data_IF_153835033990
#
_entry.id   IF_153835033990
#
_cell.length_a   1.000
_cell.length_b   1.000
_cell.length_c   1.000
_cell.angle_alpha   90.00
_cell.angle_beta   90.00
_cell.angle_gamma   90.00
#
_symmetry.space_group_name_H-M   'P 1'
#
loop_
_entity.id
_entity.type
_entity.pdbx_description
1 polymer ?
#
# COMPACT_ATOMS: atom_id res chain seq x y z
N UNK A 1 -1.24 -20.56 11.08
CA UNK A 1 0.39 -19.74 10.53
C UNK A 1 -0.37 -18.63 10.45
N UNK A 2 0.22 -17.44 10.94
CA UNK A 2 0.12 -16.23 11.00
C UNK A 2 -0.34 -15.63 9.31
N UNK A 3 -0.50 -15.99 8.84
CA UNK A 3 -0.44 -15.35 7.30
C UNK A 3 -2.26 -15.92 6.80
N UNK A 4 -2.59 -14.31 6.54
CA UNK A 4 -4.17 -14.50 6.13
C UNK A 4 -4.17 -13.93 4.76
N UNK A 5 -5.02 -14.02 3.79
CA UNK A 5 -5.64 -13.55 2.86
C UNK A 5 -6.61 -12.23 2.97
N UNK A 6 -5.78 -10.85 1.87
CA UNK A 6 -5.87 -9.55 2.42
C UNK A 6 -8.21 -9.54 1.96
N UNK A 7 -8.62 -9.92 1.59
CA UNK A 7 -9.87 -10.00 2.09
C UNK A 7 -10.43 -10.52 2.79
N UNK A 8 -10.08 -11.72 3.75
CA UNK A 8 -10.53 -11.34 4.94
C UNK A 8 -10.03 -10.55 6.08
N UNK A 9 -8.93 -10.02 6.12
CA UNK A 9 -8.41 -8.96 6.18
C UNK A 9 -9.28 -7.68 6.56
N UNK A 10 -9.66 -7.26 4.90
CA UNK A 10 -10.25 -5.84 5.10
C UNK A 10 -11.84 -6.44 5.32
N UNK A 11 -12.46 -7.20 5.10
CA UNK A 11 -13.91 -7.78 5.57
C UNK A 11 -13.95 -7.47 6.91
N UNK A 12 -13.22 -7.49 7.57
CA UNK A 12 -12.79 -7.65 9.15
C UNK A 12 -12.91 -6.15 9.42
N UNK A 13 -12.15 -5.58 8.68
CA UNK A 13 -11.52 -3.67 8.75
C UNK A 13 -13.08 -3.52 8.33
N UNK A 14 -13.77 -3.62 7.46
CA UNK A 14 -15.09 -3.46 6.92
C UNK A 14 -16.20 -3.58 8.09
N UNK A 15 -16.26 -4.65 9.00
CA UNK A 15 -16.93 -4.79 9.51
C UNK A 15 -17.12 -4.33 11.03
N UNK A 16 -15.88 -3.60 11.23
CA UNK A 16 -15.48 -3.02 12.62
C UNK A 16 -15.30 -0.84 12.11
N UNK A 17 -15.46 -0.93 11.18
CA UNK A 17 -15.17 0.16 10.78
C UNK A 17 -13.27 0.86 10.83
N UNK A 18 -12.54 -0.10 10.46
CA UNK A 18 -11.28 0.92 10.41
C UNK A 18 -10.68 0.87 9.02
N UNK A 19 -9.67 1.00 8.71
CA UNK A 19 -8.58 0.85 7.61
C UNK A 19 -7.43 0.08 8.25
N UNK A 20 -6.61 -0.48 7.24
CA UNK A 20 -5.15 -1.12 7.28
C UNK A 20 -4.26 -0.63 6.40
N UNK A 21 -2.93 0.19 7.14
CA UNK A 21 -1.66 0.51 6.51
C UNK A 21 -1.01 -0.39 5.84
N UNK A 22 -1.19 -0.51 4.53
CA UNK A 22 -0.15 -1.10 3.72
C UNK A 22 0.99 -1.04 3.12
N UNK A 23 2.47 -1.35 4.21
CA UNK A 23 3.54 -0.90 4.24
C UNK A 23 4.41 -2.02 3.23
N UNK A 24 5.27 -1.31 2.26
CA UNK A 24 6.35 -1.47 1.70
C UNK A 24 7.36 -1.72 2.22
N UNK A 25 7.71 -3.26 2.23
CA UNK A 25 9.04 -4.10 2.52
C UNK A 25 10.44 -4.32 1.37
N UNK A 26 11.63 -3.40 1.80
CA UNK A 26 12.96 -3.82 0.80
C UNK A 26 13.63 -4.76 1.89
N UNK A 27 14.09 -4.61 3.10
CA UNK A 27 14.59 -5.40 3.44
C UNK A 27 14.32 -5.73 5.02
N UNK A 28 14.98 -6.11 5.99
CA UNK A 28 14.75 -6.63 7.45
C UNK A 28 14.24 -5.50 8.76
N UNK A 29 15.08 -4.50 8.23
CA UNK A 29 15.32 -3.71 9.20
C UNK A 29 13.71 -3.17 9.07
N UNK A 30 12.80 -2.64 7.62
CA UNK A 30 11.64 -2.22 7.52
C UNK A 30 10.67 -2.86 8.09
N UNK A 31 10.73 -4.71 7.71
CA UNK A 31 9.80 -5.64 8.50
C UNK A 31 10.16 -5.23 10.06
N UNK A 32 10.78 -5.72 10.42
CA UNK A 32 11.32 -5.47 12.13
C UNK A 32 10.60 -4.44 13.02
N UNK A 33 10.56 -3.21 11.90
CA UNK A 33 9.70 -1.89 12.39
C UNK A 33 8.57 -2.11 12.52
N UNK A 34 7.81 -2.44 11.31
CA UNK A 34 6.40 -2.74 10.95
C UNK A 34 5.97 -4.00 11.79
N UNK A 35 6.59 -4.98 11.99
CA UNK A 35 5.92 -5.57 13.04
C UNK A 35 6.17 -5.55 14.49
N UNK A 36 7.49 -5.08 14.91
CA UNK A 36 7.37 -4.35 16.43
C UNK A 36 6.08 -3.56 16.44
N UNK A 37 5.81 -2.50 15.86
CA UNK A 37 4.59 -1.27 15.40
C UNK A 37 3.03 -2.12 15.29
N UNK A 38 3.21 -3.10 15.20
CA UNK A 38 2.16 -4.24 14.77
C UNK A 38 1.78 -4.94 16.31
N UNK A 39 2.97 -5.71 16.89
CA UNK A 39 3.38 -6.52 17.98
C UNK A 39 2.00 -5.05 19.60
N UNK A 40 2.81 -4.04 19.09
CA UNK A 40 2.80 -3.05 20.30
C UNK A 40 1.24 -2.15 20.09
N UNK A 41 0.62 -2.53 18.82
CA UNK A 41 -0.41 -1.89 19.11
C UNK A 41 -1.80 -2.98 18.68
N UNK A 42 -1.67 -4.62 18.45
CA UNK A 42 -1.98 -5.46 18.58
C UNK A 42 -2.88 -5.15 17.27
N UNK A 43 -1.95 -4.82 15.95
CA UNK A 43 -2.58 -4.69 15.02
C UNK A 43 -2.44 -5.72 13.62
N UNK A 44 -3.28 -6.43 12.95
CA UNK A 44 -3.04 -6.78 11.67
C UNK A 44 -2.34 -6.10 10.73
N UNK A 45 -1.38 -6.63 9.94
CA UNK A 45 -0.12 -6.10 9.34
C UNK A 45 -0.69 -6.30 7.82
N UNK A 46 -0.40 -4.96 6.88
CA UNK A 46 -0.02 -5.75 5.58
C UNK A 46 0.93 -5.57 5.09
N UNK A 47 2.28 -6.13 4.38
CA UNK A 47 3.34 -6.20 4.38
C UNK A 47 3.42 -6.75 2.36
N UNK A 48 3.98 -5.24 1.95
CA UNK A 48 3.29 -5.28 0.55
C UNK A 48 4.85 -5.26 0.07
N UNK A 49 5.62 -6.27 -1.18
CA UNK A 49 6.51 -5.81 -1.65
C UNK A 49 6.08 -5.49 -3.72
N UNK A 50 6.92 -4.59 -3.80
CA UNK A 50 6.85 -3.99 -5.23
C UNK A 50 8.03 -4.74 -6.52
N UNK A 51 7.61 -4.49 -7.47
CA UNK A 51 8.61 -4.84 -8.76
C UNK A 51 10.13 -4.60 -7.90
N UNK A 52 10.49 -3.58 -7.93
CA UNK A 52 11.50 -2.76 -7.22
C UNK A 52 12.56 -3.56 -5.89
N UNK A 53 11.33 -3.78 -5.35
CA UNK A 53 11.73 -4.72 -4.14
C UNK A 53 12.08 -5.97 -4.52
N UNK A 54 11.44 -6.66 -5.05
CA UNK A 54 11.78 -7.88 -5.70
C UNK A 54 13.22 -7.50 -6.38
N UNK A 55 13.41 -6.42 -7.24
CA UNK A 55 14.54 -6.24 -8.32
C UNK A 55 16.01 -6.34 -7.25
N UNK A 56 15.85 -5.60 -5.91
CA UNK A 56 16.55 -5.32 -5.22
C UNK A 56 16.87 -6.25 -3.86
N UNK A 57 16.25 -6.99 -3.31
CA UNK A 57 16.34 -8.26 -2.36
C UNK A 57 16.04 -9.15 -2.81
N UNK A 58 15.41 -9.52 -3.73
CA UNK A 58 15.16 -10.90 -4.41
C UNK A 58 14.05 -11.78 -4.25
N UNK A 59 12.88 -12.28 -4.63
CA UNK A 59 11.54 -13.07 -4.41
C UNK A 59 11.78 -13.81 -3.19
N UNK A 60 13.52 -14.59 -2.85
CA UNK A 60 13.61 -15.70 -1.88
C UNK A 60 13.98 -14.79 -0.87
N UNK A 61 14.30 -13.58 -0.70
CA UNK A 61 14.61 -13.08 0.65
C UNK A 61 13.30 -12.43 1.18
N UNK A 62 12.82 -11.92 0.26
CA UNK A 62 11.13 -11.15 0.65
C UNK A 62 10.30 -12.26 1.15
N UNK A 63 10.36 -13.26 0.62
CA UNK A 63 9.90 -14.28 1.16
C UNK A 63 9.88 -15.07 2.45
N UNK A 64 11.09 -15.06 3.22
CA UNK A 64 12.14 -15.54 3.99
C UNK A 64 11.93 -14.72 4.99
N UNK A 65 11.87 -13.78 4.54
CA UNK A 65 11.70 -12.35 5.96
C UNK A 65 10.07 -12.35 6.37
N UNK A 66 9.56 -12.42 5.10
CA UNK A 66 7.96 -13.17 6.06
C UNK A 66 7.88 -13.36 6.26
N UNK A 67 8.18 -14.78 6.62
CA UNK A 67 8.30 -16.31 6.75
C UNK A 67 8.46 -16.08 8.62
N UNK A 68 9.62 -15.38 8.50
CA UNK A 68 10.56 -15.11 9.56
C UNK A 68 9.78 -14.11 11.16
N UNK A 69 9.31 -13.58 10.19
CA UNK A 69 7.84 -12.44 10.84
C UNK A 69 6.76 -13.06 11.09
N UNK A 70 6.21 -14.45 10.83
CA UNK A 70 5.30 -15.25 11.05
C UNK A 70 5.47 -16.13 11.98
N UNK A 71 6.78 -16.19 11.83
CA UNK A 71 7.89 -17.67 13.03
C UNK A 71 7.60 -16.60 14.49
N UNK A 72 8.45 -15.52 14.49
CA UNK A 72 8.68 -14.54 15.61
C UNK A 72 7.29 -13.69 16.12
N UNK A 73 6.20 -13.32 15.24
CA UNK A 73 5.00 -12.56 15.94
C UNK A 73 3.74 -13.72 15.55
N UNK A 74 3.88 -15.11 15.63
CA UNK A 74 3.14 -15.85 15.43
C UNK A 74 1.08 -15.31 15.71
N UNK A 75 1.00 -14.46 16.70
CA UNK A 75 -0.32 -14.17 16.87
C UNK A 75 -0.97 -12.91 15.93
N UNK A 76 0.46 -12.26 15.22
CA UNK A 76 -0.02 -10.71 14.54
C UNK A 76 -0.58 -11.29 13.27
N UNK A 77 -2.27 -11.37 12.30
CA UNK A 77 -1.89 -11.76 11.30
C UNK A 77 -1.05 -10.81 10.14
N UNK A 78 -0.66 -11.77 9.04
CA UNK A 78 0.08 -11.05 8.16
C UNK A 78 -0.65 -11.22 6.81
N UNK A 79 -0.80 -10.28 6.14
CA UNK A 79 -1.06 -10.10 4.71
C UNK A 79 0.24 -9.59 4.03
N UNK A 80 0.91 -11.00 2.72
CA UNK A 80 1.99 -10.94 2.01
C UNK A 80 1.28 -10.34 1.01
N UNK A 81 0.98 -8.71 0.35
CA UNK A 81 0.73 -8.22 -0.65
C UNK A 81 1.80 -7.90 -1.62
N UNK A 82 1.59 -8.73 -3.11
CA UNK A 82 2.46 -7.80 -4.12
C UNK A 82 1.80 -6.84 -4.86
N UNK A 83 2.81 -5.70 -4.83
CA UNK A 83 2.15 -4.61 -5.34
C UNK A 83 2.55 -4.04 -6.99
N UNK A 84 1.69 -3.64 -7.60
CA UNK A 84 1.85 -3.00 -9.03
C UNK A 84 2.40 -4.38 -9.46
N UNK A 85 1.87 -5.89 -9.64
CA UNK A 85 1.46 -7.01 -10.52
C UNK A 85 1.34 -5.97 -12.16
N UNK A 86 2.55 -6.46 -12.91
CA UNK A 86 2.36 -6.06 -14.06
C UNK A 86 1.60 -6.81 -15.47
N UNK A 87 1.57 -7.98 -14.83
CA UNK A 87 0.85 -8.51 -16.11
C UNK A 87 0.65 -10.34 -14.87
N UNK A 88 -0.71 -11.10 -15.81
CA UNK A 88 -0.84 -11.96 -15.01
C UNK A 88 0.07 -13.21 -14.82
N UNK A 89 1.04 -13.13 -15.45
CA UNK A 89 2.56 -13.88 -15.11
C UNK A 89 3.18 -13.45 -13.66
N UNK A 90 3.43 -12.43 -13.46
CA UNK A 90 4.02 -11.71 -12.19
C UNK A 90 2.83 -12.06 -11.07
N UNK A 91 1.56 -11.85 -11.23
CA UNK A 91 0.78 -12.14 -10.02
C UNK A 91 0.93 -13.68 -9.66
N UNK A 92 0.87 -14.72 -11.27
CA UNK A 92 1.27 -16.12 -10.99
C UNK A 92 2.15 -16.72 -10.53
N UNK A 93 3.73 -15.94 -11.04
CA UNK A 93 5.09 -15.91 -9.85
C UNK A 93 4.79 -15.45 -8.59
N UNK A 94 3.91 -14.81 -8.00
CA UNK A 94 3.95 -13.98 -6.36
C UNK A 94 2.80 -14.70 -5.68
N UNK A 95 2.02 -15.44 -6.23
CA UNK A 95 1.17 -17.08 -5.67
C UNK A 95 2.05 -17.72 -5.85
N UNK A 96 2.64 -18.19 -6.62
CA UNK A 96 3.59 -19.35 -6.15
C UNK A 96 4.71 -19.00 -5.16
N UNK A 97 5.52 -17.88 -4.81
CA UNK A 97 6.35 -17.76 -3.87
C UNK A 97 5.74 -17.31 -2.49
N UNK A 98 4.25 -17.83 -1.97
CA UNK A 98 3.36 -17.42 -1.34
C UNK A 98 2.94 -16.16 -0.71
N UNK A 99 2.88 -15.21 -1.67
CA UNK A 99 1.80 -14.06 -1.15
C UNK A 99 0.11 -14.68 -1.54
N UNK A 100 -0.17 -13.90 -0.15
CA UNK A 100 -1.97 -14.59 0.42
C UNK A 100 -2.70 -13.13 -0.34
N UNK A 101 -2.43 -12.40 -1.19
CA UNK A 101 -2.59 -11.20 -1.93
C UNK A 101 -1.92 -11.07 -2.92
N UNK A 102 -2.63 -10.21 -4.29
CA UNK A 102 -1.68 -9.88 -5.75
C UNK A 102 -2.33 -8.70 -5.81
N UNK A 103 -1.75 -7.56 -6.68
CA UNK A 103 -2.24 -6.63 -7.38
C UNK A 103 -2.42 -6.85 -8.70
N UNK A 104 -3.46 -6.92 -9.41
CA UNK A 104 -2.98 -6.81 -11.30
C UNK A 104 -3.13 -5.51 -11.52
N UNK A 105 -1.99 -4.79 -11.79
CA UNK A 105 -2.04 -3.45 -12.26
C UNK A 105 -2.32 -3.33 -13.36
N UNK A 106 -3.57 -3.33 -14.04
CA UNK A 106 -4.21 -3.45 -15.40
C UNK A 106 -4.53 -1.95 -15.77
N UNK A 107 -4.30 -0.99 -15.08
CA UNK A 107 -4.82 0.37 -14.97
C UNK A 107 -3.19 0.82 -16.00
N UNK A 108 -2.00 0.26 -16.72
CA UNK A 108 -1.22 0.93 -16.98
C UNK A 108 -1.22 -0.90 -17.88
N UNK A 109 -0.03 -1.04 -18.88
CA UNK A 109 0.11 -1.92 -19.69
C UNK A 109 1.70 -2.57 -18.95
N UNK A 110 1.46 -3.90 -19.90
CA UNK A 110 2.88 -4.81 -18.90
C UNK A 110 4.31 -3.72 -18.64
N UNK A 111 4.35 -2.05 -19.51
CA UNK A 111 5.86 -1.80 -19.52
C UNK A 111 5.38 -0.58 -18.04
N UNK A 112 4.69 -0.83 -17.35
CA UNK A 112 4.02 0.13 -16.28
C UNK A 112 3.98 1.49 -16.23
N UNK A 113 3.89 2.37 -17.40
CA UNK A 113 4.05 3.49 -17.93
C UNK A 113 3.00 3.56 -18.74
N UNK A 114 2.64 3.35 -19.61
CA UNK A 114 1.66 3.41 -20.96
C UNK A 114 0.16 2.94 -20.10
N UNK A 115 -0.90 4.12 -19.63
CA UNK A 115 -1.96 3.94 -19.47
C UNK A 115 -3.05 2.77 -20.47
N UNK A 116 -3.94 1.97 -20.15
CA UNK A 116 -4.69 1.00 -20.78
C UNK A 116 -6.09 1.18 -20.59
N UNK A 117 -6.64 0.63 -21.93
CA UNK A 117 -7.55 0.86 -22.08
C UNK A 117 -8.60 0.05 -21.23
N UNK A 118 -9.89 0.39 -20.72
CA UNK A 118 -10.72 -0.38 -20.06
C UNK A 118 -10.83 -1.62 -20.12
N UNK A 119 -11.26 -1.95 -21.47
CA UNK A 119 -11.28 -3.32 -21.65
C UNK A 119 -9.96 -3.92 -21.92
N UNK A 120 -8.48 -3.88 -22.01
CA UNK A 120 -7.61 -4.74 -21.33
C UNK A 120 -7.11 -4.47 -20.06
N UNK A 121 -7.44 -3.59 -19.10
CA UNK A 121 -7.79 -4.04 -17.78
C UNK A 121 -8.50 -4.57 -17.30
N UNK A 122 -9.94 -5.02 -17.50
CA UNK A 122 -10.79 -6.09 -17.73
C UNK A 122 -10.51 -7.36 -17.53
N UNK A 123 -9.37 -7.19 -18.92
CA UNK A 123 -9.06 -9.17 -19.34
C UNK A 123 -8.37 -9.06 -18.70
N UNK A 124 -7.47 -8.32 -17.99
CA UNK A 124 -5.89 -9.21 -17.17
C UNK A 124 -6.17 -9.05 -16.24
N UNK A 125 -6.85 -8.45 -15.32
CA UNK A 125 -7.93 -8.30 -13.74
C UNK A 125 -8.40 -9.35 -13.61
N UNK A 126 -9.63 -9.77 -14.31
CA UNK A 126 -10.22 -11.17 -14.49
C UNK A 126 -9.53 -12.19 -14.66
N UNK A 127 -8.48 -12.45 -15.36
CA UNK A 127 -7.63 -13.82 -15.51
C UNK A 127 -6.63 -13.99 -14.28
N UNK A 128 -6.36 -12.83 -13.68
CA UNK A 128 -5.78 -12.91 -12.31
C UNK A 128 -6.64 -13.07 -11.13
N UNK A 129 -7.75 -12.60 -10.97
CA UNK A 129 -8.93 -12.80 -10.41
C UNK A 129 -9.52 -14.85 -10.36
N UNK A 130 -9.22 -15.09 -11.73
CA UNK A 130 -9.71 -16.74 -11.78
C UNK A 130 -8.98 -17.37 -11.29
N UNK A 131 -7.87 -17.22 -11.34
CA UNK A 131 -6.35 -18.30 -11.03
C UNK A 131 -6.01 -17.45 -9.55
N UNK A 132 -5.91 -16.73 -8.85
CA UNK A 132 -6.10 -16.32 -7.40
C UNK A 132 -7.19 -17.07 -6.75
N UNK A 133 -8.54 -16.37 -7.05
CA UNK A 133 -9.21 -17.14 -5.80
C UNK A 133 -9.42 -18.88 -5.82
N UNK A 134 -9.29 -19.69 -7.08
CA UNK A 134 -8.94 -21.00 -7.13
C UNK A 134 -8.37 -21.34 -6.07
N UNK A 135 -7.11 -20.48 -5.95
CA UNK A 135 -6.10 -21.15 -4.76
C UNK A 135 -6.40 -20.44 -3.19
N UNK A 136 -7.67 -19.14 -3.30
CA UNK A 136 -7.83 -18.60 -2.15
C UNK A 136 -7.11 -17.17 -2.13
N UNK A 137 -6.35 -16.81 -2.78
CA UNK A 137 -5.34 -15.85 -2.86
C UNK A 137 -6.35 -14.71 -3.31
N UNK A 138 -6.36 -13.25 -2.68
CA UNK A 138 -6.88 -12.14 -3.12
C UNK A 138 -6.22 -11.37 -3.90
N UNK A 139 -7.37 -10.85 -4.52
CA UNK A 139 -6.78 -10.12 -5.96
C UNK A 139 -7.31 -8.15 -5.61
N UNK A 140 -6.61 -7.39 -5.65
CA UNK A 140 -6.79 -6.15 -5.96
C UNK A 140 -6.46 -5.62 -7.36
N UNK A 141 -7.24 -4.84 -7.71
CA UNK A 141 -7.15 -4.05 -9.27
C UNK A 141 -7.50 -2.72 -9.09
N UNK A 142 -6.77 -1.81 -10.24
CA UNK A 142 -6.81 -0.16 -9.97
C UNK A 142 -7.91 -0.11 -11.48
N UNK A 143 -8.47 1.01 -11.08
CA UNK A 143 -9.56 1.96 -11.75
C UNK A 143 -9.01 3.22 -12.12
N UNK A 144 -8.48 4.03 -13.41
CA UNK A 144 -8.13 5.23 -13.25
C UNK A 144 -6.71 5.10 -13.22
N UNK A 145 -5.97 6.31 -13.11
CA UNK A 145 -3.87 6.38 -13.32
C UNK A 145 -3.79 7.35 -12.03
N UNK A 146 -3.10 6.62 -11.06
CA UNK A 146 -2.69 7.73 -10.28
C UNK A 146 -1.84 8.77 -11.17
N UNK A 147 -2.04 10.32 -10.60
CA UNK A 147 -1.27 11.12 -10.79
C UNK A 147 -1.61 12.43 -9.96
N UNK A 148 -0.63 13.74 -10.23
CA UNK A 148 -1.46 14.96 -9.43
C UNK A 148 -2.19 15.31 -10.58
N UNK A 149 -3.57 16.37 -10.05
CA UNK A 149 -4.40 17.33 -10.28
C UNK A 149 -4.21 18.29 -10.85
N UNK A 150 -2.88 18.91 -10.43
CA UNK A 150 -2.10 20.05 -10.55
C UNK A 150 -1.24 19.77 -11.90
N UNK A 151 -0.45 18.86 -11.84
CA UNK A 151 0.14 18.36 -13.08
C UNK A 151 0.41 17.70 -14.24
N UNK A 152 -0.97 16.47 -13.49
CA UNK A 152 -1.50 15.93 -14.50
C UNK A 152 -0.14 14.42 -14.84
N UNK A 153 0.90 14.71 -13.60
CA UNK A 153 2.25 13.33 -13.50
C UNK A 153 1.75 12.17 -12.76
N UNK A 154 2.04 11.21 -12.94
CA UNK A 154 2.12 10.28 -12.01
C UNK A 154 3.05 10.24 -11.12
N UNK A 155 4.17 10.98 -11.08
CA UNK A 155 5.22 10.21 -10.22
C UNK A 155 5.72 8.71 -10.44
N UNK A 156 7.02 8.12 -9.69
CA UNK A 156 6.79 6.68 -10.07
C UNK A 156 7.48 6.32 -8.40
N UNK A 157 7.02 4.59 -8.59
CA UNK A 157 6.75 4.21 -7.00
C UNK A 157 8.10 2.90 -7.87
N UNK A 158 8.89 3.00 -7.86
CA UNK A 158 9.82 1.76 -8.25
C UNK A 158 9.73 1.06 -9.41
N UNK A 159 10.12 2.63 -10.22
CA UNK A 159 9.67 2.08 -11.91
C UNK A 159 8.26 2.26 -12.55
N UNK A 160 7.05 1.99 -11.18
CA UNK A 160 5.92 1.93 -12.13
C UNK A 160 5.18 3.64 -11.89
N UNK A 161 4.26 3.57 -12.96
CA UNK A 161 3.56 5.15 -13.01
C UNK A 161 3.71 5.66 -14.28
N UNK A 162 2.44 6.50 -14.58
CA UNK A 162 2.47 6.83 -16.54
C UNK A 162 3.34 7.77 -16.46
N UNK A 163 3.96 7.66 -17.86
CA UNK A 163 4.60 8.48 -18.79
C UNK A 163 3.55 9.46 -19.17
N UNK A 164 4.44 11.07 -19.37
CA UNK A 164 3.57 12.02 -19.94
C UNK A 164 2.59 12.80 -19.35
N UNK A 165 1.66 13.33 -19.89
CA UNK A 165 0.50 14.13 -18.99
C UNK A 165 -0.71 13.69 -19.31
N UNK A 166 -1.39 13.38 -17.78
CA UNK A 166 -2.79 12.34 -18.10
C UNK A 166 -3.56 13.35 -18.20
N UNK A 167 -4.79 13.14 -18.39
CA UNK A 167 -6.14 13.93 -19.02
C UNK A 167 -6.84 13.52 -17.85
N UNK A 168 -7.30 14.98 -17.34
CA UNK A 168 -8.05 15.18 -15.84
C UNK A 168 -9.20 13.88 -15.74
N UNK A 169 -9.71 13.08 -16.89
CA UNK A 169 -10.59 12.07 -16.73
C UNK A 169 -9.99 10.83 -16.14
N UNK A 170 -8.88 10.39 -16.93
CA UNK A 170 -7.67 9.54 -16.14
C UNK A 170 -7.38 10.11 -14.89
N UNK A 171 -7.11 10.67 -14.14
CA UNK A 171 -6.49 11.16 -13.02
C UNK A 171 -7.82 11.24 -12.09
N UNK A 172 -8.84 10.48 -12.46
CA UNK A 172 -10.24 10.91 -11.28
C UNK A 172 -11.16 9.40 -12.15
N UNK A 173 -11.08 8.42 -11.25
CA UNK A 173 -11.81 7.14 -11.51
C UNK A 173 -13.26 7.73 -11.22
N UNK A 174 -14.24 7.12 -12.35
CA UNK A 174 -15.34 7.51 -12.52
C UNK A 174 -16.35 6.60 -11.09
N UNK A 175 -17.13 6.78 -10.72
CA UNK A 175 -18.20 6.19 -10.09
C UNK A 175 -18.87 5.09 -10.64
N UNK A 176 -19.50 5.26 -12.00
CA UNK A 176 -20.01 4.17 -12.70
C UNK A 176 -19.28 3.11 -13.10
N UNK A 177 -18.26 3.57 -13.70
CA UNK A 177 -17.23 2.49 -14.29
C UNK A 177 -16.10 1.67 -13.61
N UNK A 178 -16.27 2.35 -12.00
CA UNK A 178 -16.05 1.56 -11.04
C UNK A 178 -16.84 0.32 -10.34
N UNK A 179 -18.20 0.51 -10.63
CA UNK A 179 -19.49 -0.60 -10.23
C UNK A 179 -19.18 -1.53 -11.44
N UNK A 180 -19.46 -0.87 -13.01
CA UNK A 180 -18.93 -1.72 -13.87
C UNK A 180 -17.53 -2.86 -14.13
N UNK A 181 -16.59 -2.26 -13.81
CA UNK A 181 -15.40 -2.69 -13.38
C UNK A 181 -14.98 -3.70 -12.01
N UNK A 182 -15.65 -3.29 -11.28
CA UNK A 182 -16.05 -4.54 -9.82
C UNK A 182 -16.49 -5.95 -10.49
N UNK A 183 -17.97 -5.53 -11.31
CA UNK A 183 -19.06 -6.49 -11.66
C UNK A 183 -18.15 -7.57 -12.84
N UNK A 184 -17.86 -6.82 -13.82
CA UNK A 184 -16.81 -8.08 -14.84
C UNK A 184 -15.69 -8.48 -14.37
N UNK A 185 -14.75 -8.03 -13.26
CA UNK A 185 -13.28 -8.39 -12.66
C UNK A 185 -13.58 -9.55 -11.60
N UNK A 186 -14.50 -9.09 -10.68
CA UNK A 186 -14.94 -9.92 -9.54
C UNK A 186 -13.33 -9.72 -7.98
N UNK A 187 -13.15 -8.57 -8.16
CA UNK A 187 -11.71 -8.16 -7.32
C UNK A 187 -12.29 -7.96 -6.00
N UNK A 188 -10.98 -8.51 -5.06
CA UNK A 188 -11.83 -8.07 -3.86
C UNK A 188 -11.19 -6.69 -3.22
N UNK A 189 -10.55 -6.14 -3.67
CA UNK A 189 -9.94 -4.72 -3.52
C UNK A 189 -10.16 -3.79 -4.77
N UNK A 190 -10.31 -2.64 -4.61
CA UNK A 190 -10.11 -2.07 -5.78
C UNK A 190 -9.40 -0.52 -5.21
N UNK A 191 -8.02 -0.34 -6.16
CA UNK A 191 -7.44 1.10 -6.08
C UNK A 191 -8.07 1.42 -7.03
N UNK A 192 -8.20 3.43 -6.46
CA UNK A 192 -8.71 4.04 -7.08
C UNK A 192 -8.00 5.78 -7.62
N UNK A 193 -8.00 6.15 -8.57
CA UNK A 193 -7.32 7.68 -8.56
C UNK A 193 -8.52 8.50 -7.87
N UNK A 194 -7.50 9.26 -6.79
CA UNK A 194 -8.84 10.50 -6.59
C UNK A 194 -7.28 11.89 -6.51
N UNK A 195 -6.58 11.31 -7.32
CA UNK A 195 -5.69 13.03 -7.47
C UNK A 195 -4.16 12.94 -6.46
N UNK A 196 -4.54 11.71 -5.97
CA UNK A 196 -3.08 11.11 -5.27
C UNK A 196 -2.10 10.57 -6.52
N UNK A 197 -0.83 10.82 -6.13
CA UNK A 197 0.73 9.91 -6.55
C UNK A 197 1.87 9.81 -6.10
N UNK A 198 2.78 9.02 -6.94
CA UNK A 198 3.66 8.48 -6.19
C UNK A 198 4.58 9.21 -5.65
N UNK A 199 5.66 8.49 -4.24
CA UNK A 199 6.41 9.63 -4.32
C UNK A 199 6.39 10.53 -2.76
N UNK A 200 7.37 11.67 -3.12
CA UNK A 200 7.32 12.67 -2.05
C UNK A 200 6.56 13.79 -2.62
N UNK A 201 6.59 13.62 -3.90
CA UNK A 201 6.28 15.88 -4.64
C UNK A 201 4.84 15.26 -4.98
N UNK A 202 3.97 14.72 -3.98
CA UNK A 202 2.59 14.78 -4.06
C UNK A 202 2.09 16.22 -4.30
N UNK A 203 2.19 16.94 -3.58
CA UNK A 203 1.52 18.20 -3.81
C UNK A 203 2.24 19.25 -3.52
N UNK A 204 2.30 19.93 -3.96
CA UNK A 204 3.51 21.63 -4.22
C UNK A 204 2.96 22.53 -3.19
N UNK A 205 1.79 22.19 -2.34
CA UNK A 205 1.00 22.98 -1.44
C UNK A 205 0.06 22.01 -0.49
N UNK A 206 -0.29 22.48 0.81
CA UNK A 206 -1.35 21.47 1.58
C UNK A 206 -2.73 21.27 0.83
N UNK A 207 -2.68 20.38 0.39
CA UNK A 207 -3.84 19.73 -0.59
C UNK A 207 -5.31 20.25 0.46
N UNK A 208 -6.08 20.83 -0.68
CA UNK A 208 -7.76 21.07 -0.52
C UNK A 208 -8.46 20.19 -1.76
N UNK A 209 -9.45 20.10 -1.55
CA UNK A 209 -10.51 19.55 -2.30
C UNK A 209 -10.43 19.71 -3.58
N UNK A 210 -9.76 20.23 -4.60
CA UNK A 210 -10.00 20.77 -5.56
C UNK A 210 -9.16 19.44 -6.26
N UNK A 211 -7.50 19.30 -5.49
CA UNK A 211 -6.45 18.50 -6.03
C UNK A 211 -6.66 17.58 -5.31
N UNK A 212 -7.18 17.09 -3.86
CA UNK A 212 -7.58 15.57 -3.56
C UNK A 212 -9.49 15.10 -3.33
N UNK A 213 -8.85 14.53 -4.47
CA UNK A 213 -10.65 14.10 -4.27
C UNK A 213 -11.27 13.30 -3.60
N UNK A 214 -11.19 13.51 -2.36
CA UNK A 214 -12.25 12.35 -0.68
C UNK A 214 -13.84 12.35 -1.50
N UNK A 215 -14.29 13.29 -2.10
CA UNK A 215 -15.54 12.93 -2.23
C UNK A 215 -16.01 11.63 -2.83
N UNK A 216 -14.95 11.91 -3.98
CA UNK A 216 -15.24 10.73 -4.88
C UNK A 216 -15.35 9.43 -4.12
N UNK A 217 -14.25 9.36 -3.42
CA UNK A 217 -14.43 7.75 -2.54
C UNK A 217 -15.80 7.91 -2.19
N UNK A 218 -16.25 8.96 -1.32
CA UNK A 218 -18.21 8.34 -1.20
C UNK A 218 -18.79 7.76 -2.05
N UNK A 219 -19.00 8.93 -3.47
CA UNK A 219 -19.54 8.55 -4.47
C UNK A 219 -19.19 6.96 -4.90
N UNK A 220 -17.89 6.64 -5.25
CA UNK A 220 -17.67 5.18 -5.67
C UNK A 220 -17.83 4.11 -4.43
N UNK A 221 -17.90 4.38 -3.20
CA UNK A 221 -18.84 3.21 -2.29
C UNK A 221 -20.03 3.16 -2.18
N UNK A 222 -20.67 4.50 -2.70
CA UNK A 222 -22.48 3.97 -2.49
C UNK A 222 -22.71 3.50 -3.63
N UNK A 223 -21.81 3.06 -4.96
CA UNK A 223 -22.19 2.75 -6.01
C UNK A 223 -21.55 1.09 -5.39
N UNK A 224 -20.64 0.89 -4.89
CA UNK A 224 -19.68 -0.27 -4.53
C UNK A 224 -19.72 -0.69 -3.28
N UNK A 225 -20.91 -0.84 -2.05
CA UNK A 225 -21.07 -0.55 -0.91
C UNK A 225 -19.97 -2.27 -0.32
N UNK A 226 -20.11 -3.31 -1.07
CA UNK A 226 -19.49 -4.34 -0.38
C UNK A 226 -18.20 -4.56 -0.84
N UNK A 227 -17.63 -3.42 -2.12
CA UNK A 227 -16.03 -3.52 -2.06
C UNK A 227 -15.20 -2.79 -1.73
N UNK A 228 -14.08 -3.28 -1.08
CA UNK A 228 -13.05 -2.80 -0.05
C UNK A 228 -12.41 -1.53 -1.16
N UNK A 229 -12.23 -0.46 -0.96
CA UNK A 229 -11.29 0.81 -1.83
C UNK A 229 -10.20 0.88 -1.25
N UNK A 230 -9.37 0.88 -1.86
CA UNK A 230 -7.66 0.90 -1.34
C UNK A 230 -7.19 2.41 -2.17
N UNK A 231 -6.59 2.96 -1.22
CA UNK A 231 -5.89 4.72 -1.26
C UNK A 231 -4.33 3.87 -1.78
N UNK A 232 -4.41 4.00 -2.96
CA UNK A 232 -2.42 4.93 -3.59
C UNK A 232 -1.55 5.87 -3.07
N UNK A 233 -0.92 5.79 -3.28
CA UNK A 233 0.39 7.11 -3.36
C UNK A 233 0.09 8.10 -1.76
N UNK A 234 -0.39 7.26 -0.38
CA UNK A 234 -0.85 7.71 0.32
C UNK A 234 -0.21 8.15 1.89
N UNK A 235 1.11 7.95 0.98
CA UNK A 235 1.99 8.68 2.74
C UNK A 235 1.48 10.35 2.73
N UNK A 236 1.65 10.45 3.97
CA UNK A 236 1.37 11.78 4.40
C UNK A 236 2.66 12.79 4.43
N UNK A 237 4.26 12.58 4.59
CA UNK A 237 5.37 12.89 4.25
C UNK A 237 5.35 14.00 5.57
N UNK A 238 5.38 13.37 6.58
CA UNK A 238 5.69 14.54 8.08
C UNK A 238 6.92 15.53 7.63
N UNK A 239 6.25 16.85 8.17
CA UNK A 239 7.02 17.84 7.97
C UNK A 239 8.24 17.70 8.95
N UNK A 240 8.37 17.01 10.42
CA UNK A 240 9.47 17.25 11.23
C UNK A 240 10.44 16.12 10.55
N UNK A 241 9.89 15.45 10.19
CA UNK A 241 11.38 14.21 9.25
C UNK A 241 11.88 14.73 8.18
N UNK A 242 10.68 15.49 7.48
CA UNK A 242 11.72 16.27 6.55
C UNK A 242 12.46 17.27 7.06
N UNK A 243 11.83 18.44 7.99
CA UNK A 243 12.89 19.19 8.62
C UNK A 243 14.48 18.37 9.07
N UNK A 244 13.95 17.02 10.06
CA UNK A 244 15.45 16.90 10.44
C UNK A 244 16.05 16.34 9.58
N UNK A 245 15.50 15.50 7.87
CA UNK A 245 16.15 15.31 6.95
C UNK A 245 17.02 16.30 6.37
N UNK A 246 16.67 17.73 5.94
CA UNK A 246 17.22 18.79 5.20
C UNK A 246 18.35 19.46 6.48
N UNK A 247 17.74 19.28 7.97
CA UNK A 247 19.23 19.78 9.11
C UNK A 247 20.52 19.53 8.77
N UNK A 248 20.30 17.80 8.73
CA UNK A 248 21.53 16.61 8.56
C UNK A 248 21.33 16.39 7.20
N UNK A 249 21.99 17.37 6.19
CA UNK A 249 22.54 17.77 5.00
C UNK A 249 21.75 16.77 4.03
N UNK A 250 20.51 16.86 3.75
CA UNK A 250 19.06 16.11 2.75
C UNK A 250 18.94 17.12 2.06
N UNK A 251 19.03 17.26 0.73
CA UNK A 251 17.97 17.99 -0.23
C UNK A 251 16.42 17.64 -0.51
N UNK A 252 15.58 18.05 -0.28
CA UNK A 252 13.92 17.73 -0.49
C UNK A 252 13.32 19.25 -1.06
N UNK A 253 12.64 19.44 -1.77
CA UNK A 253 12.08 20.69 -1.44
C UNK A 253 10.38 20.97 -1.00
N UNK A 254 10.30 22.26 -0.73
CA UNK A 254 9.32 22.14 0.19
C UNK A 254 8.13 20.93 -0.63
N UNK A 255 7.78 20.39 0.10
CA UNK A 255 6.50 19.05 -0.43
C UNK A 255 5.28 18.63 0.80
N UNK A 256 4.41 18.57 0.31
CA UNK A 256 3.21 17.96 1.18
C UNK A 256 3.10 16.74 0.94
N UNK A 257 2.87 15.86 1.54
CA UNK A 257 2.00 14.11 1.23
C UNK A 257 0.33 14.25 1.56
N UNK A 258 -0.49 13.25 1.93
CA UNK A 258 -1.77 13.28 2.30
C UNK A 258 -2.33 13.35 3.45
N UNK A 259 -2.76 14.34 3.68
CA UNK A 259 -3.27 14.47 5.29
C UNK A 259 -3.71 13.17 6.06
N UNK A 260 -3.58 12.77 7.13
CA UNK A 260 -4.21 11.59 7.82
C UNK A 260 -5.49 11.89 8.06
N UNK A 261 -5.74 12.75 8.54
CA UNK A 261 -7.52 13.53 8.02
C UNK A 261 -8.20 13.05 7.21
N UNK A 262 -8.08 13.57 5.93
CA UNK A 262 -8.05 12.85 4.87
C UNK A 262 -8.58 11.81 4.43
N UNK A 263 -7.18 11.12 4.94
CA UNK A 263 -7.25 9.50 4.84
C UNK A 263 -8.18 8.54 5.70
N UNK A 264 -8.40 9.67 6.93
CA UNK A 264 -9.78 8.92 8.10
C UNK A 264 -10.73 9.28 7.23
N UNK A 265 -11.02 10.27 6.71
CA UNK A 265 -12.37 10.34 5.70
C UNK A 265 -12.91 9.79 4.59
N UNK A 266 -11.61 8.82 4.09
CA UNK A 266 -11.14 8.03 3.52
C UNK A 266 -11.96 6.53 3.73
N UNK A 267 -11.53 6.16 5.37
CA UNK A 267 -11.56 4.94 5.89
C UNK A 267 -13.04 5.08 6.33
N UNK A 268 -14.09 6.17 6.38
CA UNK A 268 -15.50 6.33 6.55
C UNK A 268 -16.23 6.11 5.79
N UNK A 269 -15.63 5.82 4.09
CA UNK A 269 -16.42 5.98 3.49
C UNK A 269 -16.01 4.87 2.34
N UNK A 270 -15.25 3.58 3.14
CA UNK A 270 -14.85 2.63 2.59
C UNK A 270 -13.74 2.26 1.89
N UNK A 271 -12.89 2.98 2.32
CA UNK A 271 -11.46 2.71 2.27
C UNK A 271 -10.49 1.93 3.22
N UNK A 272 -10.47 0.63 3.07
CA UNK A 272 -9.68 -0.35 4.09
C UNK A 272 -8.28 -0.73 3.84
N UNK A 273 -7.61 -0.47 2.49
CA UNK A 273 -5.96 -0.26 2.22
C UNK A 273 -5.81 0.93 2.25
N UNK A 274 -4.63 1.08 3.19
CA UNK A 274 -3.76 2.76 2.56
C UNK A 274 -2.51 2.25 2.38
N UNK A 275 -2.12 2.37 1.43
CA UNK A 275 -0.27 2.17 0.63
C UNK A 275 0.43 3.34 1.27
N UNK A 276 1.54 3.02 2.34
CA UNK A 276 2.70 4.39 2.69
C UNK A 276 3.90 3.39 2.51
N UNK A 277 4.81 4.03 2.22
CA UNK A 277 6.40 3.88 1.58
C UNK A 277 7.27 4.94 2.12
N UNK A 278 7.26 5.98 1.22
CA UNK A 278 7.51 7.34 1.55
C UNK A 278 7.49 7.89 2.94
N UNK A 279 6.81 7.56 3.74
CA UNK A 279 7.24 7.81 5.10
C UNK A 279 8.07 7.20 5.61
N UNK A 280 8.32 6.35 5.67
CA UNK A 280 9.44 5.04 6.63
C UNK A 280 10.58 5.69 5.41
N UNK A 281 10.49 5.86 4.01
CA UNK A 281 11.79 5.86 3.74
C UNK A 281 12.52 7.25 4.22
N UNK A 282 11.79 8.22 4.52
CA UNK A 282 12.04 9.61 4.60
C UNK A 282 12.18 9.17 6.13
N UNK A 283 11.52 9.02 7.23
CA UNK A 283 11.65 8.90 8.87
C UNK A 283 13.25 8.05 8.86
N UNK A 284 13.34 6.81 8.68
CA UNK A 284 14.77 5.90 8.17
C UNK A 284 15.83 7.24 7.62
N UNK A 285 15.73 7.53 6.73
CA UNK A 285 17.04 8.05 6.35
C UNK A 285 16.94 9.70 7.23
N UNK A 286 16.07 10.08 7.70
CA UNK A 286 16.02 11.38 8.40
C UNK A 286 17.25 10.98 9.29
N UNK A 287 16.39 9.83 10.21
CA UNK A 287 17.32 9.11 11.39
C UNK A 287 18.72 8.93 11.59
N UNK A 288 19.17 8.39 10.50
CA UNK A 288 20.49 8.00 10.25
C UNK A 288 20.85 8.85 9.91
N UNK A 289 20.73 10.26 8.83
CA UNK A 289 21.79 11.38 8.81
C UNK A 289 21.62 12.00 10.03
N UNK A 290 20.70 12.37 10.81
CA UNK A 290 21.05 12.63 12.20
C UNK A 290 21.88 11.91 12.97
N UNK A 291 21.96 10.69 13.05
CA UNK A 291 23.22 9.77 14.00
C UNK A 291 24.57 9.83 13.33
N UNK A 292 24.74 10.03 11.64
CA UNK A 292 26.17 10.68 11.35
C UNK A 292 26.56 11.04 11.26
N UNK A 293 25.88 12.91 11.87
CA UNK A 293 26.47 14.43 11.78
C UNK A 293 26.67 14.39 13.45
N UNK A 294 25.93 13.43 14.51
CA UNK A 294 25.83 13.66 15.92
C UNK A 294 26.58 12.81 16.50
N UNK A 295 26.86 11.40 15.42
CA UNK A 295 28.08 10.67 16.61
C UNK A 295 29.06 10.19 15.06
N UNK A 296 30.00 10.99 14.57
CA UNK A 296 30.92 11.34 13.90
C UNK A 296 31.87 9.86 14.15
N UNK A 297 32.22 9.09 14.99
CA UNK A 297 33.21 8.51 15.52
C UNK A 297 31.99 6.78 15.43
N UNK A 298 30.59 6.59 14.99
CA UNK A 298 30.18 5.58 15.33
C UNK A 298 30.30 5.20 13.96
N UNK A 299 30.08 3.92 13.37
CA UNK A 299 30.53 2.93 11.89
C UNK A 299 29.97 1.60 12.54
N UNK A 300 29.49 0.88 13.54
CA UNK A 300 28.70 -0.08 14.02
C UNK A 300 27.53 0.15 12.79
N UNK A 301 26.72 -0.59 11.61
CA UNK A 301 25.89 -0.39 10.93
C UNK A 301 24.33 -0.91 11.79
N UNK A 302 24.47 -1.41 12.69
CA UNK A 302 23.68 -1.50 13.98
C UNK A 302 22.79 -0.61 14.87
N UNK A 303 23.88 0.30 14.72
CA UNK A 303 23.54 1.81 15.94
C UNK A 303 22.83 2.52 15.09
N UNK A 304 22.99 2.70 13.19
CA UNK A 304 22.20 3.64 12.72
C UNK A 304 21.06 2.90 12.11
N UNK A 305 20.90 1.32 11.96
CA UNK A 305 19.70 0.77 11.77
C UNK A 305 18.87 0.55 12.60
N UNK A 306 19.78 0.88 13.87
CA UNK A 306 18.12 0.94 15.31
C UNK A 306 17.76 2.14 14.88
N UNK A 307 18.04 3.52 14.99
CA UNK A 307 17.86 4.71 14.98
C UNK A 307 16.54 4.67 13.82
N UNK A 308 17.14 3.75 12.99
CA UNK A 308 16.11 3.67 11.56
C UNK A 308 14.88 3.05 11.73
N UNK A 309 15.11 2.37 12.66
CA UNK A 309 14.26 1.22 12.92
C UNK A 309 13.08 1.85 13.77
N UNK A 310 13.64 2.14 15.08
CA UNK A 310 12.84 3.41 15.64
C UNK A 310 11.86 4.20 15.43
N UNK A 311 12.23 4.59 13.88
CA UNK A 311 11.44 6.27 13.75
C UNK A 311 10.75 5.84 12.89
N UNK A 312 11.15 4.24 12.26
CA UNK A 312 9.96 3.61 11.21
C UNK A 312 8.76 3.51 12.09
N UNK A 313 8.96 2.79 13.40
CA UNK A 313 8.07 2.36 14.22
C UNK A 313 7.21 2.92 14.73
N UNK A 314 7.74 4.05 14.81
CA UNK A 314 6.93 4.88 16.07
C UNK A 314 5.69 5.70 14.00
N UNK A 315 6.43 5.89 13.04
CA UNK A 315 5.30 6.03 11.71
C UNK A 315 4.21 4.98 11.58
N UNK A 316 4.74 3.87 11.96
CA UNK A 316 3.20 2.62 11.60
C UNK A 316 2.75 2.51 12.84
N UNK A 317 3.14 3.04 14.46
CA UNK A 317 2.12 2.94 15.28
C UNK A 317 1.26 4.36 15.49
N UNK A 318 1.91 5.39 14.82
CA UNK A 318 0.57 6.83 14.29
C UNK A 318 -0.17 6.37 13.66
N UNK A 319 -0.01 5.68 11.98
CA UNK A 319 -0.50 4.85 10.92
C UNK A 319 -2.15 3.96 11.48
N UNK A 320 -1.48 2.97 12.35
CA UNK A 320 -2.39 1.87 12.62
C UNK A 320 -3.38 2.62 13.78
N UNK A 321 -2.77 3.34 14.58
CA UNK A 321 -3.45 4.15 15.94
C UNK A 321 -4.55 4.99 15.02
N UNK A 322 -4.17 5.84 14.25
CA UNK A 322 -5.03 6.80 13.34
C UNK A 322 -5.73 6.16 12.49
N UNK A 323 -5.86 4.94 11.93
CA UNK A 323 -6.65 4.52 10.87
C UNK A 323 -7.54 2.96 11.81
N UNK A 324 -7.46 3.10 13.37
CA UNK A 324 -8.51 2.36 13.79
C UNK A 324 -8.16 0.89 13.84
N UNK A 325 -6.79 0.83 13.38
CA UNK A 325 -6.50 -1.07 13.16
C UNK A 325 -6.07 -1.63 14.68
N UNK A 326 -5.36 -0.27 15.48
CA UNK A 326 -4.94 -0.89 17.26
C UNK A 326 -6.02 -1.88 17.62
N UNK A 327 -6.03 -2.61 18.44
CA UNK A 327 -6.66 -3.82 18.95
C UNK A 327 -7.37 -4.65 18.15
N UNK A 328 -7.05 -4.59 16.78
CA UNK A 328 -7.72 -5.53 16.08
C UNK A 328 -7.20 -6.99 15.66
N UNK A 329 -6.05 -7.11 15.93
CA UNK A 329 -5.07 -8.60 15.70
C UNK A 329 -5.88 -9.67 16.54
N UNK A 330 -5.84 -9.53 17.26
CA UNK A 330 -6.31 -10.64 18.67
C UNK A 330 -7.81 -11.13 18.77
N UNK A 331 -8.63 -10.17 17.39
CA UNK A 331 -9.71 -10.89 17.41
C UNK A 331 -10.26 -11.25 15.88
N UNK A 332 -9.19 -11.41 15.20
CA UNK A 332 -8.82 -12.06 14.47
C UNK A 332 -8.85 -13.66 14.31
N UNK A 333 -9.39 -14.54 13.91
CA UNK A 333 -8.80 -15.57 13.64
C UNK A 333 -8.71 -16.12 12.21
N UNK A 334 -7.51 -16.27 11.39
CA UNK A 334 -6.77 -16.48 10.42
C UNK A 334 -7.68 -18.45 9.80
N UNK A 335 -8.10 -17.61 8.49
CA UNK A 335 -8.70 -18.79 7.83
C UNK A 335 -7.26 -19.33 7.10
N UNK A 336 -6.90 -20.38 6.78
CA UNK A 336 -6.49 -21.52 5.88
C UNK A 336 -6.80 -20.58 4.32
N UNK A 337 -5.87 -20.62 3.24
CA UNK A 337 -6.54 -19.80 2.20
C UNK A 337 -7.11 -21.04 1.71
N UNK A 338 -6.97 -22.29 1.51
CA UNK A 338 -7.89 -23.66 0.75
C UNK A 338 -9.45 -23.21 1.62
N UNK A 339 -9.75 -23.09 2.69
CA UNK A 339 -10.93 -22.24 2.95
C UNK A 339 -11.48 -21.38 2.60
N UNK A 340 -10.94 -20.31 2.52
CA UNK A 340 -10.69 -18.97 1.21
C UNK A 340 -11.07 -19.43 0.19
N UNK A 341 -10.55 -20.59 -0.70
CA UNK A 341 -11.15 -20.24 -1.82
C UNK A 341 -12.20 -21.38 -2.42
N UNK A 342 -12.55 -21.92 -1.23
CA UNK A 342 -14.36 -22.59 -1.32
C UNK A 342 -15.22 -21.78 -1.17
N UNK A 343 -15.17 -20.59 -0.46
CA UNK A 343 -16.12 -19.00 -0.59
C UNK A 343 -16.47 -18.57 -1.75
N UNK A 344 -15.36 -18.53 -2.58
CA UNK A 344 -14.96 -18.15 -4.15
C UNK A 344 -15.84 -19.27 -5.49
N UNK A 345 -16.20 -19.82 -5.00
CA UNK A 345 -16.84 -21.50 -5.71
C UNK A 345 -18.19 -21.47 -5.80
#
# INVERSE_FOLDING_TARGET
>A
MAMIALRQLLDHAAEHGYGVPAFNINNMEQIQAIMAAAERTDSPVILQASAGARGYAGEAFLRKMVEAAAEQWPDIPICMHQDHGASPAVCQQSIRSGFTSVMMDGSLKEDMKTPASYDYNVAVTRRVVEMAHAVGVSVEGELGCLGSLETGQAGEEDGVGAEGTLDHDQLLTDPAEAADFVAATGVDALAVAIGTSHGAYKFTRPPTGDILAIERIAEIHRRIPDTHLVMHGSSSVPQEWLAIFREFGGEIGETYGVPVEAIVAGIRNGVRKVNIDTDLRLAMSAAIRRLTVKSRGEFDPRKFFKVAKEAAEEICVARFEAFGTAGQASSIKPLPLAKIAKRYV
#
